data_IF_047054648106
#
_entry.id   IF_047054648106
#
_cell.length_a   1.000
_cell.length_b   1.000
_cell.length_c   1.000
_cell.angle_alpha   90.00
_cell.angle_beta   90.00
_cell.angle_gamma   90.00
#
_symmetry.space_group_name_H-M   'P 1'
#
loop_
_entity.id
_entity.type
_entity.pdbx_description
1 polymer ?
#
# COMPACT_ATOMS: atom_id res chain seq x y z
N UNK A 1 9.71 -17.52 11.32
CA UNK A 1 10.05 -16.10 10.04
C UNK A 1 11.21 -17.26 9.63
N UNK A 2 12.27 -17.66 10.22
CA UNK A 2 13.34 -18.52 9.46
C UNK A 2 12.48 -19.62 8.46
N UNK A 3 11.56 -20.37 9.19
CA UNK A 3 11.09 -21.43 8.81
C UNK A 3 10.31 -21.20 7.21
N UNK A 4 9.82 -20.18 7.47
CA UNK A 4 8.89 -19.50 6.24
C UNK A 4 9.57 -18.53 5.41
N UNK A 5 10.71 -18.29 5.61
CA UNK A 5 11.47 -17.63 4.29
C UNK A 5 12.06 -19.29 3.37
N UNK A 6 12.32 -19.77 4.04
CA UNK A 6 13.05 -21.72 3.99
C UNK A 6 12.18 -22.01 2.68
N UNK A 7 10.50 -21.95 3.20
CA UNK A 7 9.67 -23.16 2.63
C UNK A 7 8.76 -21.82 1.54
N UNK A 8 8.99 -20.50 1.84
CA UNK A 8 8.44 -19.40 0.75
C UNK A 8 9.50 -19.32 -0.44
N UNK A 9 10.87 -19.50 0.03
CA UNK A 9 11.70 -18.90 -0.74
C UNK A 9 11.71 -17.29 -0.95
N UNK A 10 12.54 -17.10 -1.94
CA UNK A 10 12.79 -15.57 -2.36
C UNK A 10 11.58 -15.05 -2.53
N UNK A 11 11.41 -13.92 -2.57
CA UNK A 11 9.86 -13.00 -3.25
C UNK A 11 10.32 -11.79 -3.47
N UNK A 12 10.11 -11.91 -5.22
CA UNK A 12 10.32 -10.60 -5.75
C UNK A 12 9.07 -9.95 -5.87
N UNK A 13 9.44 -8.51 -5.87
CA UNK A 13 8.28 -7.46 -5.78
C UNK A 13 8.37 -6.52 -6.78
N UNK A 14 7.42 -6.09 -7.72
CA UNK A 14 7.20 -5.06 -8.78
C UNK A 14 6.96 -3.59 -7.70
N UNK A 15 7.99 -2.96 -8.07
CA UNK A 15 8.07 -1.71 -7.78
C UNK A 15 7.81 -0.10 -8.40
N UNK A 16 6.93 0.71 -8.04
CA UNK A 16 6.66 1.92 -8.76
C UNK A 16 7.63 2.75 -8.25
N UNK A 17 8.65 3.20 -9.25
CA UNK A 17 9.74 3.78 -9.01
C UNK A 17 9.40 5.74 -8.92
N UNK A 18 8.29 6.32 -9.12
CA UNK A 18 7.32 7.13 -9.18
C UNK A 18 6.47 7.47 -8.39
N UNK A 19 7.01 8.44 -7.44
CA UNK A 19 6.16 8.92 -6.50
C UNK A 19 4.61 9.35 -6.65
N UNK A 20 4.59 10.33 -8.16
CA UNK A 20 3.15 10.66 -8.43
C UNK A 20 1.89 9.59 -8.73
N UNK A 21 3.17 8.68 -9.85
CA UNK A 21 2.51 8.01 -10.66
C UNK A 21 1.77 6.70 -9.50
N UNK A 22 2.47 6.72 -8.31
CA UNK A 22 2.02 5.30 -7.15
C UNK A 22 0.87 5.87 -6.59
N UNK A 23 0.74 7.20 -5.84
CA UNK A 23 -0.14 7.83 -5.18
C UNK A 23 -1.26 7.57 -5.93
N UNK A 24 -1.29 7.87 -7.45
CA UNK A 24 -2.46 8.23 -8.16
C UNK A 24 -3.14 6.34 -8.49
N UNK A 25 -2.08 5.44 -8.40
CA UNK A 25 -2.22 4.48 -8.89
C UNK A 25 -3.32 3.52 -7.15
N UNK A 26 -2.61 3.86 -6.01
CA UNK A 26 -3.36 3.54 -5.24
C UNK A 26 -4.49 4.31 -4.97
N UNK A 27 -4.57 5.17 -5.47
CA UNK A 27 -6.00 6.04 -5.40
C UNK A 27 -7.06 4.89 -6.10
N UNK A 28 -6.73 4.48 -7.20
CA UNK A 28 -7.60 3.74 -8.42
C UNK A 28 -8.16 2.32 -7.80
N UNK A 29 -7.07 2.10 -7.06
CA UNK A 29 -6.85 0.62 -6.11
C UNK A 29 -7.63 0.68 -5.12
N UNK A 30 -8.50 1.59 -5.10
CA UNK A 30 -9.02 1.32 -3.23
C UNK A 30 -10.55 0.82 -3.84
N UNK A 31 -10.99 -0.23 -2.82
CA UNK A 31 -11.94 -0.74 -2.38
C UNK A 31 -12.49 -1.27 -3.71
N UNK A 32 -11.81 -1.83 -5.00
CA UNK A 32 -11.47 -2.79 -6.23
C UNK A 32 -10.84 -3.92 -6.12
N UNK A 33 -11.32 -4.77 -7.40
CA UNK A 33 -10.41 -5.79 -7.12
C UNK A 33 -8.93 -5.71 -7.78
N UNK A 34 -8.22 -6.37 -7.51
CA UNK A 34 -6.74 -5.80 -8.58
C UNK A 34 -7.07 -6.04 -9.73
N UNK A 35 -7.30 -6.73 -10.66
CA UNK A 35 -7.81 -7.01 -12.24
C UNK A 35 -8.62 -5.60 -12.56
N UNK A 36 -9.53 -5.58 -11.80
CA UNK A 36 -10.25 -4.31 -11.79
C UNK A 36 -9.19 -2.96 -11.69
N UNK A 37 -8.43 -2.77 -11.19
CA UNK A 37 -7.72 -1.61 -10.90
C UNK A 37 -6.60 -1.83 -12.32
N UNK A 38 -5.70 -2.87 -12.30
CA UNK A 38 -5.02 -3.14 -14.03
C UNK A 38 -5.52 -2.43 -14.73
N UNK A 39 -7.00 -2.74 -15.32
CA UNK A 39 -7.99 -2.21 -16.39
C UNK A 39 -8.12 -0.83 -16.27
N UNK A 40 -8.10 -0.43 -15.22
CA UNK A 40 -8.60 1.24 -15.11
C UNK A 40 -7.26 1.78 -14.99
N UNK A 41 -6.20 1.40 -15.05
CA UNK A 41 -4.52 1.54 -14.72
C UNK A 41 -3.97 1.77 -15.73
N UNK A 42 -4.39 0.63 -16.76
CA UNK A 42 -3.87 0.42 -18.61
C UNK A 42 -5.07 1.63 -19.15
N UNK A 43 -6.12 2.09 -19.04
CA UNK A 43 -7.16 3.33 -19.55
C UNK A 43 -6.12 4.58 -19.24
N UNK A 44 -5.89 4.56 -17.94
CA UNK A 44 -5.34 5.76 -18.10
C UNK A 44 -4.27 6.01 -18.50
N UNK A 45 -3.18 4.79 -18.46
CA UNK A 45 -1.76 4.59 -19.39
C UNK A 45 -2.35 5.16 -20.94
N UNK A 46 -2.70 4.47 -21.26
CA UNK A 46 -3.40 4.53 -22.66
C UNK A 46 -3.44 6.19 -23.26
N UNK A 47 -4.24 6.23 -22.18
CA UNK A 47 -5.36 7.90 -22.58
C UNK A 47 -4.02 8.83 -22.45
N UNK A 48 -3.64 8.88 -21.13
CA UNK A 48 -3.25 9.99 -20.84
C UNK A 48 -1.34 10.40 -21.78
N UNK A 49 -0.95 9.05 -21.64
CA UNK A 49 0.19 8.59 -21.52
C UNK A 49 1.47 8.35 -20.38
N UNK A 50 2.34 9.72 -20.20
CA UNK A 50 2.71 9.70 -18.58
C UNK A 50 2.04 10.05 -17.83
N UNK A 51 1.61 9.73 -16.24
CA UNK A 51 0.70 9.81 -15.72
C UNK A 51 1.76 10.80 -14.53
N UNK A 52 1.23 12.06 -14.64
CA UNK A 52 2.31 13.28 -14.20
C UNK A 52 0.99 14.40 -13.92
N UNK A 53 1.06 15.25 -12.84
CA UNK A 53 0.26 16.34 -12.55
C UNK A 53 -0.43 17.19 -13.93
N UNK A 54 0.25 17.36 -14.86
CA UNK A 54 0.13 18.09 -15.85
C UNK A 54 -1.04 17.62 -16.86
N UNK A 55 -0.85 16.49 -17.32
CA UNK A 55 -1.42 15.46 -17.47
C UNK A 55 -2.87 15.29 -16.92
N UNK A 56 -3.08 14.73 -15.81
CA UNK A 56 -4.12 14.55 -15.17
C UNK A 56 -5.06 16.07 -14.72
N UNK A 57 -4.20 17.10 -14.65
CA UNK A 57 -5.22 18.53 -15.11
C UNK A 57 -5.78 18.57 -16.32
N UNK A 58 -5.30 18.44 -16.98
CA UNK A 58 -5.43 18.89 -18.25
C UNK A 58 -6.36 17.69 -18.54
N UNK A 59 -6.62 16.21 -18.27
CA UNK A 59 -7.69 15.79 -18.55
C UNK A 59 -9.21 16.13 -17.78
N UNK A 60 -8.68 16.49 -16.73
CA UNK A 60 -10.04 17.07 -15.48
C UNK A 60 -10.60 15.73 -15.11
N UNK A 61 -11.63 15.89 -14.13
CA UNK A 61 -12.48 14.92 -13.67
C UNK A 61 -13.86 14.36 -14.02
N UNK A 62 -13.95 14.99 -15.57
CA UNK A 62 -14.98 13.74 -16.24
C UNK A 62 -14.38 12.94 -16.98
N UNK A 63 -13.02 12.95 -17.81
CA UNK A 63 -12.40 12.53 -18.53
C UNK A 63 -11.72 11.11 -17.39
N UNK A 64 -11.30 11.79 -16.27
CA UNK A 64 -10.44 10.68 -15.37
C UNK A 64 -11.77 9.58 -15.14
N UNK A 65 -13.03 9.88 -14.52
CA UNK A 65 -13.90 9.48 -14.45
C UNK A 65 -14.60 8.49 -15.64
N UNK A 66 -14.40 9.06 -16.68
CA UNK A 66 -14.93 7.84 -17.80
C UNK A 66 -13.83 6.96 -17.69
N UNK A 67 -12.74 6.82 -17.37
CA UNK A 67 -11.77 5.86 -17.48
C UNK A 67 -12.43 4.45 -16.73
N UNK A 68 -13.35 4.57 -15.62
CA UNK A 68 -13.69 3.90 -14.84
C UNK A 68 -13.60 4.01 -13.35
N UNK A 69 -13.24 4.77 -13.25
CA UNK A 69 -13.05 5.09 -11.68
C UNK A 69 -14.83 5.95 -11.28
N UNK A 70 -14.66 5.85 -9.90
CA UNK A 70 -15.76 6.69 -9.37
C UNK A 70 -15.24 8.39 -9.36
N UNK A 71 -16.29 9.39 -9.38
CA UNK A 71 -16.01 10.74 -9.31
C UNK A 71 -14.84 11.19 -8.23
N UNK A 72 -15.33 10.79 -6.80
CA UNK A 72 -14.60 10.86 -5.88
C UNK A 72 -13.32 10.51 -6.07
N UNK A 73 -12.61 9.51 -6.48
CA UNK A 73 -11.37 9.03 -6.79
C UNK A 73 -10.90 10.35 -7.44
N UNK A 74 -11.40 10.42 -8.80
CA UNK A 74 -11.10 11.47 -10.12
C UNK A 74 -10.68 12.58 -9.04
N UNK A 75 -11.42 13.22 -8.63
CA UNK A 75 -11.78 14.35 -7.64
C UNK A 75 -10.27 14.93 -6.64
N UNK A 76 -10.27 13.32 -6.06
CA UNK A 76 -9.11 13.00 -4.97
C UNK A 76 -7.41 13.41 -5.80
N UNK A 77 -7.71 12.48 -7.23
CA UNK A 77 -6.35 12.63 -8.16
C UNK A 77 -6.41 14.00 -8.73
N UNK A 78 -7.20 14.64 -8.70
CA UNK A 78 -7.35 15.94 -9.26
C UNK A 78 -6.51 16.72 -8.85
N UNK A 79 -7.29 17.10 -6.86
CA UNK A 79 -6.55 17.28 -6.24
C UNK A 79 -5.58 17.56 -6.05
N UNK A 80 -4.87 16.21 -5.83
CA UNK A 80 -3.50 15.77 -5.01
C UNK A 80 -2.73 16.75 -6.20
N UNK A 81 -2.97 16.65 -8.07
CA UNK A 81 -2.22 16.74 -9.41
C UNK A 81 -2.30 18.80 -8.81
N UNK A 82 -3.19 19.02 -8.45
CA UNK A 82 -3.44 20.52 -8.50
C UNK A 82 -1.82 21.13 -7.13
N UNK A 83 -1.93 20.50 -6.16
CA UNK A 83 -1.42 20.51 -4.72
C UNK A 83 0.37 20.40 -5.59
N UNK A 84 0.43 19.31 -6.03
CA UNK A 84 2.03 19.23 -6.68
C UNK A 84 2.32 20.35 -7.72
N UNK A 85 1.06 20.45 -9.08
CA UNK A 85 1.72 21.45 -9.52
C UNK A 85 2.11 22.81 -9.33
N UNK A 86 0.97 23.25 -8.17
CA UNK A 86 1.13 24.54 -7.64
C UNK A 86 2.79 24.05 -6.20
N UNK A 87 3.34 23.71 -5.79
CA UNK A 87 4.09 23.27 -4.97
C UNK A 87 3.79 23.28 -3.27
N UNK A 88 2.38 23.14 -3.52
CA UNK A 88 1.87 22.93 -2.27
C UNK A 88 2.15 21.72 -1.73
N UNK A 89 2.34 20.36 -2.51
CA UNK A 89 2.84 19.59 -2.15
C UNK A 89 4.20 18.93 -2.88
N UNK A 90 4.95 19.13 -1.97
CA UNK A 90 6.56 18.32 -2.32
C UNK A 90 6.72 17.00 -2.35
N UNK A 91 6.58 16.39 -3.25
CA UNK A 91 7.53 15.35 -3.64
C UNK A 91 8.62 14.57 -3.27
N UNK A 92 9.55 15.67 -3.83
CA UNK A 92 11.26 15.77 -3.37
C UNK A 92 11.09 15.50 -1.96
N UNK A 93 10.69 16.66 -1.19
CA UNK A 93 10.68 16.70 0.14
C UNK A 93 10.03 14.95 1.02
N UNK A 94 9.14 14.99 0.17
CA UNK A 94 8.34 13.16 0.75
C UNK A 94 9.42 12.42 0.77
N UNK A 95 10.10 12.41 -0.06
CA UNK A 95 11.42 11.37 -0.79
C UNK A 95 12.44 11.26 0.57
N UNK A 96 13.01 12.73 0.99
CA UNK A 96 13.96 12.82 2.28
C UNK A 96 13.17 12.60 3.26
N UNK A 97 12.08 12.75 3.70
CA UNK A 97 11.59 12.72 5.17
C UNK A 97 11.92 11.30 5.91
N UNK A 98 11.89 11.07 6.84
CA UNK A 98 11.85 9.90 7.79
C UNK A 98 10.70 9.14 7.51
N UNK A 99 10.16 7.63 8.40
CA UNK A 99 9.20 7.48 7.65
C UNK A 99 7.32 8.08 8.30
N UNK A 100 7.82 8.73 9.62
CA UNK A 100 7.09 8.88 10.31
C UNK A 100 6.45 10.06 9.69
N UNK A 101 7.19 11.48 9.39
CA UNK A 101 6.36 12.12 8.31
C UNK A 101 6.40 12.11 7.18
N UNK A 102 6.73 11.26 6.54
CA UNK A 102 6.25 10.82 4.80
C UNK A 102 5.13 10.38 5.31
N UNK A 103 4.80 9.78 6.48
CA UNK A 103 3.16 8.71 6.57
C UNK A 103 2.19 9.80 6.28
N UNK A 104 3.03 11.06 7.62
CA UNK A 104 2.03 11.78 7.77
C UNK A 104 1.55 13.52 6.83
N UNK A 105 2.52 13.09 6.01
CA UNK A 105 2.42 14.02 4.86
C UNK A 105 2.04 13.48 3.60
N UNK A 106 2.02 12.19 3.49
CA UNK A 106 0.80 11.17 2.58
C UNK A 106 -0.30 10.89 3.57
N UNK A 107 -0.71 10.99 4.40
CA UNK A 107 -1.59 10.68 5.09
C UNK A 107 -2.46 12.43 4.97
N UNK A 108 -1.55 13.41 4.71
CA UNK A 108 -2.83 14.38 4.74
C UNK A 108 -2.98 15.07 3.28
N UNK A 109 -2.95 13.67 2.59
CA UNK A 109 -3.77 13.97 1.17
C UNK A 109 -5.05 13.38 0.87
N UNK A 110 -6.21 13.97 0.19
CA UNK A 110 -7.97 13.35 0.19
C UNK A 110 -7.52 12.10 -0.30
N UNK A 111 -7.97 10.88 0.71
CA UNK A 111 -8.34 9.64 0.08
C UNK A 111 -7.06 8.89 0.46
N UNK A 112 -5.83 9.20 1.23
CA UNK A 112 -4.96 8.76 1.28
C UNK A 112 -4.80 8.48 2.88
N UNK A 113 -5.28 7.24 3.80
CA UNK A 113 -5.24 7.13 4.78
C UNK A 113 -3.54 6.10 4.91
N UNK A 114 -3.39 6.29 6.82
CA UNK A 114 -2.18 5.87 7.34
C UNK A 114 -1.45 4.41 6.81
N UNK A 115 -2.76 3.40 6.43
CA UNK A 115 -2.19 2.52 5.60
C UNK A 115 -1.93 2.44 4.17
N UNK A 116 -2.81 3.42 3.84
CA UNK A 116 -2.21 3.49 2.01
C UNK A 116 -1.05 4.38 1.75
N UNK A 117 -0.63 5.20 3.02
CA UNK A 117 0.69 5.85 2.90
C UNK A 117 1.31 4.69 3.26
N UNK A 118 1.39 3.77 4.14
CA UNK A 118 2.74 3.18 4.86
C UNK A 118 3.14 1.99 3.45
N UNK A 119 1.67 1.21 2.50
CA UNK A 119 2.07 0.85 1.37
C UNK A 119 2.83 1.41 0.21
N UNK A 120 2.89 2.82 0.34
CA UNK A 120 3.55 3.96 -0.84
C UNK A 120 4.82 3.60 -0.35
N UNK A 121 5.39 3.73 0.88
CA UNK A 121 6.77 4.15 1.35
C UNK A 121 7.23 2.20 1.05
N UNK A 122 6.64 1.44 1.12
CA UNK A 122 6.50 0.19 0.98
C UNK A 122 7.09 -0.17 -0.44
N UNK A 123 5.92 0.12 -1.06
CA UNK A 123 6.10 -0.68 -2.82
C UNK A 123 6.69 0.69 -3.73
N UNK A 124 6.73 1.87 -2.99
CA UNK A 124 7.38 2.99 -4.12
C UNK A 124 8.83 3.21 -3.51
N UNK A 125 8.48 4.11 -2.43
CA UNK A 125 9.93 4.56 -1.53
C UNK A 125 10.81 3.49 -1.51
N UNK A 126 10.57 2.37 -1.24
CA UNK A 126 11.12 0.95 -0.91
C UNK A 126 11.69 1.08 0.36
N UNK A 127 11.13 1.59 1.72
CA UNK A 127 11.42 1.92 2.83
C UNK A 127 11.90 0.65 3.78
N UNK A 128 13.00 -0.11 4.28
CA UNK A 128 13.12 -1.37 4.90
C UNK A 128 12.25 -1.67 5.76
N UNK A 129 11.53 -0.99 6.93
CA UNK A 129 11.44 -1.36 7.85
C UNK A 129 9.39 -1.01 7.86
N UNK A 130 8.70 -0.78 7.28
CA UNK A 130 7.93 -0.86 7.36
C UNK A 130 6.87 -1.81 7.55
N UNK A 131 5.95 -2.24 8.52
CA UNK A 131 5.08 -2.89 9.29
C UNK A 131 4.06 -1.99 9.77
N UNK A 132 3.04 -2.60 9.33
CA UNK A 132 1.65 -1.96 8.95
C UNK A 132 0.59 -2.34 10.16
N UNK A 133 0.19 -1.56 11.34
CA UNK A 133 -0.81 -2.27 11.94
C UNK A 133 -2.02 -2.51 11.74
N UNK A 134 -2.87 -1.96 10.79
CA UNK A 134 -3.71 -1.54 10.02
C UNK A 134 -4.04 -2.97 8.99
N UNK A 135 -2.77 -3.20 8.44
CA UNK A 135 -3.45 -4.51 8.03
C UNK A 135 -3.76 -6.29 8.24
N UNK A 136 -4.93 -6.10 7.58
CA UNK A 136 -5.23 -7.35 8.17
C UNK A 136 -4.64 -8.61 7.49
N UNK A 137 -4.22 -8.79 6.64
CA UNK A 137 -3.25 -9.77 6.62
C UNK A 137 -1.97 -10.03 6.92
N UNK A 138 -0.92 -8.89 7.30
CA UNK A 138 -0.15 -9.24 8.29
C UNK A 138 -0.29 -9.70 9.76
N UNK A 139 -1.39 -9.70 10.60
CA UNK A 139 -1.67 -10.02 11.47
C UNK A 139 -2.35 -10.98 11.41
N UNK A 140 -3.05 -11.32 10.49
CA UNK A 140 -3.18 -13.02 9.90
C UNK A 140 -1.89 -13.89 9.81
N UNK A 141 -1.06 -13.04 9.20
CA UNK A 141 -0.01 -13.97 9.29
C UNK A 141 0.55 -14.31 10.61
N UNK A 142 1.03 -12.92 11.44
CA UNK A 142 1.45 -13.38 12.30
C UNK A 142 0.51 -14.15 13.09
N UNK A 143 -0.54 -14.36 13.05
CA UNK A 143 -1.12 -15.17 13.58
C UNK A 143 -0.93 -17.24 13.25
N UNK A 144 -0.92 -17.34 12.12
CA UNK A 144 -0.46 -18.35 11.53
C UNK A 144 0.67 -18.97 11.60
N UNK A 145 1.70 -17.66 12.27
CA UNK A 145 2.95 -18.19 11.86
C UNK A 145 3.50 -18.40 13.33
N UNK A 146 2.93 -18.06 14.61
CA UNK A 146 3.50 -17.63 15.98
C UNK A 146 2.37 -18.48 16.70
N UNK A 147 1.31 -18.77 15.83
CA UNK A 147 0.20 -20.15 16.58
C UNK A 147 -0.64 -18.78 17.74
N UNK A 148 -0.88 -17.76 17.26
CA UNK A 148 -1.61 -16.93 18.30
C UNK A 148 -3.30 -16.35 17.96
N UNK A 149 -4.06 -16.54 18.94
CA UNK A 149 -6.16 -16.24 18.96
C UNK A 149 -5.75 -15.02 18.40
N UNK A 150 -5.11 -14.02 18.80
CA UNK A 150 -5.24 -12.51 18.54
C UNK A 150 -3.98 -11.87 18.60
N UNK A 151 -3.88 -10.61 17.52
CA UNK A 151 -2.40 -9.71 17.83
C UNK A 151 -3.37 -8.26 17.78
N UNK A 152 -2.91 -7.91 19.32
CA UNK A 152 -3.06 -6.89 20.07
C UNK A 152 -2.14 -6.17 19.28
N UNK A 153 -2.36 -4.71 20.29
CA UNK A 153 -1.31 -3.88 19.74
C UNK A 153 -0.36 -4.03 20.14
N UNK A 154 -0.09 -4.82 21.90
CA UNK A 154 1.22 -4.32 22.13
C UNK A 154 1.80 -5.78 21.74
N UNK A 155 1.35 -6.80 21.41
CA UNK A 155 2.14 -8.51 20.87
C UNK A 155 2.50 -7.83 19.62
N UNK A 156 1.83 -6.90 18.29
CA UNK A 156 2.03 -6.38 17.42
C UNK A 156 3.46 -5.45 17.42
N UNK A 157 3.51 -4.66 18.27
CA UNK A 157 4.72 -3.58 18.91
C UNK A 157 5.93 -4.43 19.33
N UNK A 158 5.45 -5.76 19.31
CA UNK A 158 7.02 -6.63 19.82
C UNK A 158 7.45 -7.01 19.16
N UNK A 159 6.18 -7.59 18.08
CA UNK A 159 6.80 -8.54 16.72
C UNK A 159 7.74 -7.17 15.93
N UNK A 160 6.97 -6.02 15.70
CA UNK A 160 7.60 -4.61 14.92
C UNK A 160 9.13 -4.48 15.14
N UNK A 161 9.20 -4.38 16.72
CA UNK A 161 10.71 -4.46 17.53
C UNK A 161 11.54 -5.89 16.60
N UNK A 162 10.91 -6.55 16.57
CA UNK A 162 11.48 -8.18 16.53
C UNK A 162 11.96 -8.14 15.02
N UNK A 163 11.25 -7.80 14.07
CA UNK A 163 11.28 -7.55 12.75
C UNK A 163 12.25 -6.25 12.33
N UNK A 164 12.61 -4.75 12.97
CA UNK A 164 13.03 -3.98 12.96
C UNK A 164 14.81 -4.12 12.71
N UNK A 165 15.77 -3.82 11.78
CA UNK A 165 15.37 -2.89 10.60
C UNK A 165 14.48 -3.64 9.50
N UNK A 166 13.87 -4.82 9.57
CA UNK A 166 13.65 -5.11 8.03
C UNK A 166 11.88 -5.71 8.19
N UNK A 167 11.35 -5.02 8.75
CA UNK A 167 9.91 -4.89 8.83
C UNK A 167 9.20 -5.01 7.45
N UNK A 168 9.42 -4.45 6.28
CA UNK A 168 8.84 -4.55 4.69
C UNK A 168 9.31 -5.94 4.73
N UNK A 169 10.46 -6.53 4.71
CA UNK A 169 10.40 -8.14 4.19
C UNK A 169 9.64 -8.87 4.70
N UNK A 170 9.98 -8.59 6.18
CA UNK A 170 8.75 -9.40 7.13
C UNK A 170 7.40 -9.57 7.08
N UNK A 171 6.93 -7.89 6.63
CA UNK A 171 5.22 -7.70 5.95
C UNK A 171 5.19 -8.59 4.49
N UNK A 172 6.01 -9.00 3.35
CA UNK A 172 5.90 -9.77 2.19
C UNK A 172 5.60 -11.35 3.00
N UNK A 173 6.74 -11.38 3.98
CA UNK A 173 6.61 -13.40 4.03
C UNK A 173 5.31 -13.64 4.72
N UNK A 174 4.55 -12.76 5.65
CA UNK A 174 3.20 -12.83 6.44
C UNK A 174 2.17 -12.78 5.29
N UNK A 175 2.75 -11.62 4.76
CA UNK A 175 1.05 -11.49 3.15
C UNK A 175 1.44 -12.81 2.56
N UNK A 176 2.54 -13.96 2.03
CA UNK A 176 2.50 -14.85 1.46
C UNK A 176 1.83 -15.96 2.77
N UNK A 177 2.50 -15.99 3.44
CA UNK A 177 1.52 -17.15 4.26
C UNK A 177 0.15 -16.68 4.56
N UNK A 178 -0.40 -15.68 4.79
CA UNK A 178 -1.65 -15.06 4.75
C UNK A 178 -2.27 -15.57 3.67
N UNK A 179 -1.80 -15.22 2.32
CA UNK A 179 -2.49 -15.48 1.35
C UNK A 179 -2.14 -17.81 0.62
N UNK A 180 -2.07 -17.91 1.90
CA UNK A 180 -2.03 -19.52 1.53
C UNK A 180 -0.21 -20.03 0.75
N UNK A 181 0.47 -19.47 0.82
CA UNK A 181 1.68 -19.83 0.10
C UNK A 181 2.24 -21.30 0.70
N UNK A 182 1.82 -20.90 2.23
CA UNK A 182 1.89 -22.80 3.06
C UNK A 182 0.74 -23.55 3.48
N UNK A 183 0.54 -24.11 2.59
CA UNK A 183 -0.88 -24.68 3.02
C UNK A 183 -1.16 -25.15 4.58
N UNK A 184 -0.01 -25.54 5.30
CA UNK A 184 -0.32 -26.37 6.06
C UNK A 184 -0.33 -25.50 7.47
N UNK A 185 -0.24 -24.21 6.92
CA UNK A 185 -0.47 -23.04 8.19
C UNK A 185 -2.19 -22.46 8.02
N UNK A 186 -2.12 -22.34 9.30
CA UNK A 186 -3.74 -22.39 9.12
C UNK A 186 -4.13 -21.00 10.60
N UNK A 187 -5.35 -20.17 9.85
CA UNK A 187 -5.32 -19.26 10.94
C UNK A 187 -6.05 -19.52 12.44
N UNK A 188 -5.33 -18.94 13.88
CA UNK A 188 -5.90 -19.97 14.69
C UNK A 188 -6.57 -18.76 14.95
N UNK A 189 -7.30 -18.05 14.62
CA UNK A 189 -8.26 -16.82 14.80
C UNK A 189 -10.28 -17.27 15.62
N UNK A 190 -10.16 -17.39 16.59
CA UNK A 190 -11.44 -18.03 16.89
C UNK A 190 -12.60 -17.92 16.00
N UNK A 191 -13.22 -19.17 15.87
CA UNK A 191 -14.71 -18.89 15.02
C UNK A 191 -15.31 -18.41 15.81
N UNK A 192 -15.75 -17.62 15.20
CA UNK A 192 -16.85 -16.62 15.66
C UNK A 192 -18.42 -17.83 15.66
N UNK A 193 -18.72 -17.97 17.42
CA UNK A 193 -19.46 -18.96 17.89
C UNK A 193 -20.65 -18.14 17.23
N UNK A 194 -21.36 -19.50 16.86
CA UNK A 194 -22.62 -19.52 15.57
C UNK A 194 -23.90 -18.98 16.72
#
# INVERSE_FOLDING_TARGET
MAAVIAQVGHIEREVDTDLFSAVVHHIVGQQISTKAQATIWQRIQDTLGEVHAETILKAGVPALQALGMTFRKAEYITDFAEKVHTGAFDLNAVECMNDEDAIRALSSLKGIGVWTAEMILLFCLQRPDIFSYDDLAIRRGLRMVYHHREIDRERFERYRRRFSPYGSVASLYLWAVAGGAIPEMQDYKPKNGG
#
